data_IF_355403202609
#
_entry.id   IF_355403202609
#
_cell.length_a   1.000
_cell.length_b   1.000
_cell.length_c   1.000
_cell.angle_alpha   90.00
_cell.angle_beta   90.00
_cell.angle_gamma   90.00
#
_symmetry.space_group_name_H-M   'P 1'
#
loop_
_entity.id
_entity.type
_entity.pdbx_description
1 polymer ?
#
# COMPACT_ATOMS: atom_id res chain seq x y z
N UNK A 1 14.80 1.52 16.65
CA UNK A 1 14.13 2.65 17.61
C UNK A 1 13.57 3.80 16.40
N UNK A 2 12.50 4.04 15.55
CA UNK A 2 12.29 5.74 15.38
C UNK A 2 12.07 7.00 16.67
N UNK A 3 12.87 7.46 16.61
CA UNK A 3 12.86 8.17 17.77
C UNK A 3 11.49 8.74 17.58
N UNK A 4 11.14 9.11 18.69
CA UNK A 4 9.85 10.04 18.68
C UNK A 4 9.38 11.56 18.76
N UNK A 5 10.55 11.64 17.67
CA UNK A 5 10.68 12.62 17.18
C UNK A 5 10.25 13.12 15.62
N UNK A 6 9.55 12.35 15.20
CA UNK A 6 9.57 12.40 13.86
C UNK A 6 8.09 12.32 13.15
N UNK A 7 7.00 11.33 14.28
CA UNK A 7 5.45 11.25 14.11
C UNK A 7 5.13 11.58 15.45
N UNK A 8 4.22 12.38 15.77
CA UNK A 8 3.31 12.65 16.55
C UNK A 8 1.74 11.77 16.85
N UNK A 9 1.33 11.87 17.75
CA UNK A 9 0.22 11.05 18.26
C UNK A 9 -1.07 11.92 16.87
N UNK A 10 -1.09 12.88 16.95
CA UNK A 10 -1.69 14.07 15.95
C UNK A 10 -1.67 13.70 14.58
N UNK A 11 -0.91 13.27 14.08
CA UNK A 11 0.09 13.22 12.63
C UNK A 11 -1.35 11.71 12.04
N UNK A 12 -1.32 12.38 10.72
CA UNK A 12 -2.32 11.15 9.96
C UNK A 12 -1.56 11.21 8.62
N UNK A 13 -0.99 9.88 8.86
CA UNK A 13 0.32 9.24 7.97
C UNK A 13 -0.18 8.44 6.69
N UNK A 14 -0.11 9.22 5.34
CA UNK A 14 -0.08 8.34 4.24
C UNK A 14 1.22 7.64 3.67
N UNK A 15 1.26 6.63 3.91
CA UNK A 15 2.08 5.61 3.84
C UNK A 15 2.76 5.75 2.31
N UNK A 16 3.68 5.70 1.55
CA UNK A 16 4.07 5.68 0.17
C UNK A 16 5.33 4.81 -0.12
N UNK A 17 5.12 3.70 -0.71
CA UNK A 17 5.75 2.83 -1.63
C UNK A 17 6.35 2.34 -2.65
N UNK A 18 7.38 1.73 -3.43
CA UNK A 18 7.81 1.56 -4.58
C UNK A 18 6.81 0.61 -5.34
N UNK A 19 6.86 -0.73 -4.93
CA UNK A 19 6.31 -2.14 -4.50
C UNK A 19 5.41 -2.88 -3.47
N UNK A 20 4.50 -3.24 -4.14
CA UNK A 20 3.63 -4.19 -2.88
C UNK A 20 3.89 -5.40 -3.58
N UNK A 21 4.13 -6.19 -2.64
CA UNK A 21 4.14 -8.24 -3.11
C UNK A 21 3.44 -8.65 -2.14
N UNK A 22 4.03 -9.03 -0.91
CA UNK A 22 3.55 -10.08 0.26
C UNK A 22 3.00 -9.07 1.40
N UNK A 23 3.30 -7.65 1.12
CA UNK A 23 2.71 -6.68 2.09
C UNK A 23 4.07 -6.51 3.18
N UNK A 24 4.66 -7.05 3.92
CA UNK A 24 5.55 -7.18 4.65
C UNK A 24 5.96 -5.57 5.32
N UNK A 25 6.93 -5.11 3.92
CA UNK A 25 6.59 -4.16 4.36
C UNK A 25 5.97 -2.41 4.73
N UNK A 26 4.61 -2.84 4.19
CA UNK A 26 3.82 -2.03 4.50
C UNK A 26 3.19 -2.21 5.81
N UNK A 27 3.37 -3.59 6.53
CA UNK A 27 2.89 -3.90 7.74
C UNK A 27 3.40 -3.15 8.65
N UNK A 28 5.06 -3.26 8.24
CA UNK A 28 5.76 -3.06 9.38
C UNK A 28 5.75 -1.59 9.46
N UNK A 29 5.74 -0.73 8.70
CA UNK A 29 5.49 0.87 8.52
C UNK A 29 3.97 0.78 9.17
N UNK A 30 2.75 -0.02 9.09
CA UNK A 30 1.76 0.31 9.69
C UNK A 30 2.16 0.37 11.45
N UNK A 31 2.39 -0.61 11.43
CA UNK A 31 3.17 -0.90 12.79
C UNK A 31 3.72 -0.15 13.86
N UNK A 32 5.09 0.63 12.75
CA UNK A 32 5.36 2.13 13.50
C UNK A 32 4.29 2.72 13.70
N UNK A 33 3.43 3.35 13.06
CA UNK A 33 2.92 4.77 13.28
C UNK A 33 1.50 4.22 14.15
N UNK A 34 1.54 3.32 14.09
CA UNK A 34 0.59 2.91 15.40
C UNK A 34 1.29 2.92 16.80
N UNK A 35 2.74 1.95 16.89
CA UNK A 35 3.34 2.47 17.73
C UNK A 35 3.60 3.85 18.97
N UNK A 36 3.63 5.05 17.63
CA UNK A 36 3.61 5.81 17.77
C UNK A 36 2.53 7.15 18.16
N UNK A 37 1.24 5.95 18.21
CA UNK A 37 -0.27 6.71 18.52
C UNK A 37 -0.46 7.57 17.30
N UNK A 38 -0.08 7.41 16.17
CA UNK A 38 -0.59 8.44 14.75
C UNK A 38 -2.05 7.71 14.23
N UNK A 39 -2.67 8.20 13.44
CA UNK A 39 -3.74 7.62 12.59
C UNK A 39 -2.91 7.50 11.12
N UNK A 40 -3.38 6.04 10.39
CA UNK A 40 -3.27 5.89 9.29
C UNK A 40 -4.01 6.69 7.83
N UNK A 41 -4.24 7.31 7.17
CA UNK A 41 -4.90 7.57 5.92
C UNK A 41 -4.88 6.64 5.13
N UNK A 42 -3.71 5.93 4.83
CA UNK A 42 -4.11 4.77 3.86
C UNK A 42 -2.14 4.50 3.19
N UNK A 43 -2.14 3.76 1.62
CA UNK A 43 -1.52 3.32 1.57
C UNK A 43 -1.10 3.64 0.19
N UNK A 44 -0.20 4.81 -0.31
CA UNK A 44 0.14 4.54 -2.03
C UNK A 44 1.08 3.80 -2.19
N UNK A 45 1.09 3.16 -3.23
CA UNK A 45 1.85 1.94 -3.98
C UNK A 45 1.55 2.39 -4.92
N UNK A 46 3.03 2.55 -5.88
CA UNK A 46 3.40 2.70 -7.40
C UNK A 46 3.26 1.71 -8.50
N UNK A 47 3.63 0.40 -8.10
CA UNK A 47 3.26 -0.77 -8.76
C UNK A 47 3.22 -2.01 -7.56
N UNK A 48 1.96 -2.39 -7.93
CA UNK A 48 1.26 -3.71 -7.01
C UNK A 48 1.39 -4.92 -7.94
N UNK A 49 1.96 -6.12 -7.43
CA UNK A 49 1.96 -7.34 -7.55
C UNK A 49 0.47 -8.04 -7.60
N UNK A 50 -0.36 -7.59 -8.08
CA UNK A 50 -1.87 -7.99 -7.78
C UNK A 50 -2.05 -9.94 -7.75
N UNK A 51 -1.36 -10.53 -8.46
CA UNK A 51 -1.20 -12.12 -8.11
C UNK A 51 -0.33 -12.45 -6.78
N UNK A 52 -0.08 -11.60 -5.75
CA UNK A 52 0.61 -11.68 -4.54
C UNK A 52 -0.29 -11.29 -3.39
N UNK A 53 -0.54 -11.76 -2.27
CA UNK A 53 -1.43 -11.44 -1.17
C UNK A 53 -1.66 -9.86 -0.50
N UNK A 54 -0.29 -9.17 -0.80
CA UNK A 54 0.03 -8.35 -0.10
C UNK A 54 -1.48 -7.46 0.13
N UNK A 55 -1.69 -6.66 -0.71
CA UNK A 55 -2.95 -5.50 -1.22
C UNK A 55 -3.90 -6.02 -0.61
N UNK A 56 -4.29 -6.99 -0.72
CA UNK A 56 -5.65 -7.81 -0.31
C UNK A 56 -5.29 -8.36 1.13
N UNK A 57 -4.42 -8.66 2.31
CA UNK A 57 -4.26 -8.19 3.50
C UNK A 57 -4.71 -7.41 4.01
N UNK A 58 -3.66 -5.96 3.37
CA UNK A 58 -4.08 -4.67 3.85
C UNK A 58 -5.22 -4.02 3.64
N UNK A 59 -5.89 -4.59 2.55
CA UNK A 59 -7.53 -3.95 2.24
C UNK A 59 -8.33 -4.77 3.32
N UNK A 60 -7.94 -6.18 3.48
CA UNK A 60 -8.97 -6.55 4.52
C UNK A 60 -8.81 -6.53 5.96
N UNK A 61 -7.93 -5.73 6.67
CA UNK A 61 -7.64 -4.52 7.45
C UNK A 61 -8.37 -3.40 7.78
N UNK A 62 -9.13 -3.28 6.57
CA UNK A 62 -9.82 -2.04 6.31
C UNK A 62 -9.01 -0.44 6.33
N UNK A 63 -7.54 -1.36 5.88
CA UNK A 63 -6.89 0.05 5.22
C UNK A 63 -7.02 0.49 3.69
N UNK A 64 -7.10 1.53 3.55
CA UNK A 64 -7.31 2.04 1.82
C UNK A 64 -6.07 2.07 1.11
N UNK A 65 -5.79 1.02 0.34
CA UNK A 65 -4.51 0.67 -0.91
C UNK A 65 -5.14 1.55 -2.09
N UNK A 66 -3.97 2.15 -2.63
CA UNK A 66 -3.87 2.92 -4.14
C UNK A 66 -2.93 2.82 -4.80
N UNK A 67 -3.26 1.73 -5.75
CA UNK A 67 -2.11 1.42 -6.59
C UNK A 67 -2.13 2.09 -7.97
N UNK A 68 -1.01 2.65 -8.43
CA UNK A 68 -0.74 3.72 -9.88
C UNK A 68 -0.62 2.11 -10.53
N UNK A 69 -0.46 0.94 -10.80
CA UNK A 69 -0.15 0.05 -11.66
C UNK A 69 -0.12 -0.95 -10.87
N UNK A 70 -1.33 -2.13 -11.41
CA UNK A 70 -1.45 -3.15 -10.72
C UNK A 70 -1.29 -4.25 -12.11
N UNK A 71 -0.17 -5.23 -11.44
CA UNK A 71 0.65 -6.29 -12.43
C UNK A 71 -0.38 -7.87 -12.29
N UNK A 72 -1.23 -8.33 -12.94
CA UNK A 72 -2.12 -9.62 -12.79
C UNK A 72 -1.08 -10.45 -12.83
N UNK A 73 0.12 -10.20 -14.07
CA UNK A 73 0.77 -11.62 -14.50
C UNK A 73 2.27 -10.94 -14.56
N UNK A 74 3.20 -11.62 -14.70
CA UNK A 74 4.36 -11.33 -15.61
C UNK A 74 4.98 -12.59 -15.85
N UNK A 75 4.50 -13.64 -16.18
CA UNK A 75 4.06 -15.03 -16.65
C UNK A 75 5.17 -14.74 -18.15
N UNK A 76 5.99 -15.38 -19.32
CA UNK A 76 6.60 -16.23 -19.91
C UNK A 76 7.42 -14.10 -20.49
N UNK A 77 7.55 -13.47 -19.05
CA UNK A 77 8.36 -12.31 -19.10
C UNK A 77 7.50 -11.41 -19.98
N UNK A 78 6.32 -11.24 -19.49
CA UNK A 78 5.49 -9.94 -20.42
C UNK A 78 4.87 -9.68 -18.95
N UNK A 79 4.25 -8.62 -19.16
CA UNK A 79 3.81 -8.03 -17.63
C UNK A 79 2.36 -8.00 -18.30
N UNK A 80 1.23 -8.08 -17.75
CA UNK A 80 -0.29 -8.00 -17.68
C UNK A 80 -0.82 -7.03 -16.85
N UNK A 81 -1.30 -6.04 -17.12
CA UNK A 81 -1.97 -5.02 -16.33
C UNK A 81 -3.25 -5.34 -15.50
N UNK A 82 -3.91 -5.48 -14.58
CA UNK A 82 -5.13 -5.13 -14.37
C UNK A 82 -6.25 -4.80 -15.53
N UNK A 83 -7.13 -5.10 -16.32
CA UNK A 83 -8.01 -4.34 -16.19
C UNK A 83 -8.97 -3.38 -15.34
N UNK A 84 -8.59 -1.76 -15.68
CA UNK A 84 -9.28 -1.25 -14.24
C UNK A 84 -10.54 -0.76 -15.87
N UNK A 85 -11.75 -0.43 -15.58
CA UNK A 85 -13.07 0.18 -15.98
C UNK A 85 -12.77 1.79 -16.03
N UNK A 86 -12.10 2.05 -17.16
CA UNK A 86 -11.85 3.44 -17.39
C UNK A 86 -12.89 4.10 -16.55
N UNK A 87 -13.22 4.90 -15.38
CA UNK A 87 -13.94 5.82 -15.41
C UNK A 87 -14.19 6.63 -16.22
N UNK A 88 -15.29 7.81 -16.74
CA UNK A 88 -14.93 8.87 -17.67
C UNK A 88 -14.61 9.83 -16.76
N UNK A 89 -13.80 10.51 -16.59
CA UNK A 89 -14.09 11.77 -15.80
C UNK A 89 -15.01 12.59 -16.29
N UNK A 90 -16.42 12.87 -15.76
CA UNK A 90 -16.75 14.16 -16.21
C UNK A 90 -16.72 15.34 -15.69
#
# INVERSE_FOLDING_TARGET
SLSRNHIDENDRVLIIDDFLANGQAALGLMSLVEQAGASIAGIGIVIEKAFQDGGKKLREQGVRVESLAEIASLDNGTVTFVQQETAEVK
#
